data_IF_623773945375
#
_entry.id   IF_623773945375
#
_cell.length_a   1.000
_cell.length_b   1.000
_cell.length_c   1.000
_cell.angle_alpha   90.00
_cell.angle_beta   90.00
_cell.angle_gamma   90.00
#
_symmetry.space_group_name_H-M   'P 1'
#
loop_
_entity.id
_entity.type
_entity.pdbx_description
1 polymer ?
#
# COMPACT_ATOMS: atom_id res chain seq x y z
N UNK A 1 11.44 1.05 35.98
CA UNK A 1 10.72 2.47 35.81
C UNK A 1 10.23 2.59 34.78
N UNK A 2 8.83 1.76 34.97
CA UNK A 2 7.99 2.20 33.98
C UNK A 2 6.59 3.00 34.67
N UNK A 3 6.10 4.34 34.67
CA UNK A 3 5.19 5.02 34.99
C UNK A 3 3.47 4.55 34.25
N UNK A 4 2.82 3.88 34.88
CA UNK A 4 1.55 3.65 33.92
C UNK A 4 0.79 5.67 34.09
N UNK A 5 0.01 6.05 33.11
CA UNK A 5 -0.91 6.76 32.83
C UNK A 5 -2.28 6.40 32.69
N UNK A 6 -2.96 6.76 33.46
CA UNK A 6 -4.43 6.65 34.09
C UNK A 6 -5.10 7.90 33.80
N UNK A 7 -6.03 8.08 32.76
CA UNK A 7 -6.77 9.16 32.53
C UNK A 7 -8.29 9.67 33.28
N UNK A 8 -8.07 10.12 34.39
CA UNK A 8 -9.02 10.45 35.49
C UNK A 8 -9.96 11.87 35.34
N UNK A 9 -11.18 11.46 34.77
CA UNK A 9 -12.58 12.38 34.90
C UNK A 9 -12.56 13.08 35.38
N UNK A 10 -12.97 14.66 35.20
CA UNK A 10 -13.19 15.73 35.70
C UNK A 10 -14.60 15.97 35.54
N UNK A 11 -15.28 16.21 37.23
CA UNK A 11 -16.40 16.48 37.85
C UNK A 11 -16.46 17.77 38.35
N UNK A 12 -17.65 19.04 37.63
CA UNK A 12 -17.17 20.39 38.55
C UNK A 12 -17.73 20.12 40.04
N UNK A 13 -17.05 20.60 41.05
CA UNK A 13 -17.04 21.41 42.20
C UNK A 13 -18.67 22.54 42.14
N UNK A 14 -19.51 22.24 42.32
CA UNK A 14 -20.81 23.28 42.80
C UNK A 14 -20.23 24.21 44.32
N UNK A 15 -20.27 24.99 44.12
CA UNK A 15 -19.89 26.33 45.12
C UNK A 15 -21.02 26.50 45.88
N UNK A 16 -21.48 26.54 47.63
CA UNK A 16 -22.45 26.68 47.97
C UNK A 16 -22.30 28.16 48.88
N UNK A 17 -23.07 29.29 48.30
CA UNK A 17 -23.64 30.52 49.25
C UNK A 17 -23.93 31.42 48.71
N UNK A 18 -24.68 32.24 48.60
CA UNK A 18 -25.31 33.70 48.54
C UNK A 18 -26.98 33.49 48.93
N UNK A 19 -27.04 33.63 50.33
CA UNK A 19 -28.26 34.07 51.34
C UNK A 19 -28.51 35.58 50.47
N UNK A 20 -30.12 34.97 49.78
CA UNK A 20 -30.96 36.11 49.70
C UNK A 20 -32.10 36.14 50.75
N UNK A 21 -32.65 37.36 50.90
CA UNK A 21 -33.08 37.78 52.23
C UNK A 21 -34.84 37.52 51.38
N UNK A 22 -35.62 37.24 52.33
CA UNK A 22 -37.20 37.00 52.37
C UNK A 22 -38.22 38.28 52.15
N UNK A 23 -37.96 39.23 51.53
CA UNK A 23 -38.68 40.35 50.75
C UNK A 23 -39.34 40.40 49.39
N UNK A 24 -38.89 39.28 48.75
CA UNK A 24 -39.56 39.11 47.05
C UNK A 24 -40.31 37.85 46.78
N UNK A 25 -40.87 37.17 47.65
CA UNK A 25 -41.65 36.06 47.69
C UNK A 25 -42.89 36.14 47.46
N UNK A 26 -43.33 37.49 46.38
CA UNK A 26 -45.11 37.91 47.03
C UNK A 26 -45.47 38.60 45.32
N UNK A 27 -44.89 38.31 44.35
CA UNK A 27 -46.11 38.60 43.47
C UNK A 27 -46.58 37.38 42.06
N UNK A 28 -46.15 35.90 42.73
CA UNK A 28 -46.13 34.91 41.67
C UNK A 28 -47.33 33.89 42.50
N UNK A 29 -48.67 34.66 42.99
CA UNK A 29 -49.00 33.32 43.17
C UNK A 29 -50.73 33.97 43.57
N UNK A 30 -51.17 35.38 42.72
CA UNK A 30 -52.17 35.75 42.58
C UNK A 30 -52.89 35.77 41.12
N UNK A 31 -52.31 34.70 40.02
CA UNK A 31 -53.54 34.42 39.01
C UNK A 31 -53.60 32.83 38.99
N UNK A 32 -54.77 32.71 39.46
CA UNK A 32 -56.19 32.92 39.40
C UNK A 32 -56.52 32.14 38.27
N UNK A 33 -56.84 30.60 38.80
CA UNK A 33 -57.21 30.11 37.60
C UNK A 33 -58.68 30.73 36.98
N UNK A 34 -59.00 31.30 36.15
CA UNK A 34 -60.25 31.22 35.39
C UNK A 34 -60.00 31.53 33.75
N UNK A 35 -60.63 30.41 32.95
CA UNK A 35 -60.40 30.67 31.87
C UNK A 35 -59.58 29.34 31.11
N UNK A 36 -59.75 28.02 31.56
CA UNK A 36 -59.32 26.61 30.50
C UNK A 36 -60.56 26.38 29.95
N UNK A 37 -61.22 27.01 29.15
CA UNK A 37 -62.28 26.20 28.17
C UNK A 37 -62.43 27.73 27.24
N UNK A 38 -62.14 27.47 26.19
CA UNK A 38 -62.63 28.39 24.50
C UNK A 38 -61.23 29.32 23.66
N UNK A 39 -59.75 28.51 24.67
CA UNK A 39 -59.11 29.44 23.69
C UNK A 39 -58.00 29.25 22.73
N UNK A 40 -57.78 27.49 22.83
CA UNK A 40 -57.18 26.69 21.90
C UNK A 40 -57.70 26.17 20.70
N UNK A 41 -59.21 26.64 20.45
CA UNK A 41 -59.80 26.43 19.50
C UNK A 41 -59.86 27.62 18.02
N UNK A 42 -59.45 28.61 18.45
CA UNK A 42 -59.64 29.81 17.11
C UNK A 42 -58.40 30.36 16.32
N UNK A 43 -57.18 29.97 15.89
CA UNK A 43 -56.32 30.16 15.15
C UNK A 43 -55.26 29.45 14.27
N UNK A 44 -55.55 27.96 14.21
CA UNK A 44 -55.65 27.42 12.74
C UNK A 44 -56.00 27.52 11.61
N UNK A 45 -56.57 28.62 11.45
CA UNK A 45 -57.06 28.72 10.06
C UNK A 45 -55.76 29.07 8.89
N UNK A 46 -54.86 28.66 9.30
CA UNK A 46 -53.27 28.52 8.28
C UNK A 46 -53.91 28.01 7.11
N UNK A 47 -54.46 28.54 5.69
CA UNK A 47 -54.61 27.49 4.83
C UNK A 47 -53.32 26.95 4.02
N UNK A 48 -52.96 25.81 4.27
CA UNK A 48 -52.85 24.68 3.77
C UNK A 48 -52.85 24.48 2.15
N UNK A 49 -52.12 25.86 1.29
CA UNK A 49 -52.27 25.93 0.07
C UNK A 49 -51.58 25.04 -0.19
N UNK A 50 -52.10 23.89 -0.85
CA UNK A 50 -51.43 23.05 -2.41
C UNK A 50 -50.57 22.03 -2.02
N UNK A 51 -51.30 20.49 -1.38
CA UNK A 51 -51.35 19.29 -1.98
C UNK A 51 -51.45 19.41 -3.28
N UNK A 52 -50.10 19.74 -3.89
CA UNK A 52 -49.61 18.98 -5.46
C UNK A 52 -49.09 17.52 -4.67
N UNK A 53 -49.76 16.44 -5.12
CA UNK A 53 -49.22 15.15 -5.28
C UNK A 53 -48.44 15.25 -6.39
N UNK A 54 -47.30 14.27 -5.64
CA UNK A 54 -46.04 14.34 -6.82
C UNK A 54 -46.36 13.60 -7.73
N UNK A 55 -46.52 13.73 -9.02
CA UNK A 55 -46.99 13.08 -10.21
C UNK A 55 -46.18 11.50 -10.60
N UNK A 56 -47.51 10.61 -10.84
CA UNK A 56 -46.26 9.49 -11.33
C UNK A 56 -45.06 9.70 -12.70
N UNK A 57 -44.98 10.49 -13.31
CA UNK A 57 -44.44 10.80 -14.94
C UNK A 57 -43.40 11.86 -14.04
N UNK A 58 -43.57 12.28 -13.49
CA UNK A 58 -42.27 13.18 -12.75
C UNK A 58 -41.54 12.24 -11.51
N UNK A 59 -41.83 11.31 -11.02
CA UNK A 59 -40.70 10.15 -10.61
C UNK A 59 -40.36 9.52 -11.66
N UNK A 60 -41.19 8.76 -13.06
CA UNK A 60 -40.77 8.36 -13.91
C UNK A 60 -39.49 9.19 -14.73
N UNK A 61 -39.31 10.61 -15.01
CA UNK A 61 -38.62 11.39 -15.25
C UNK A 61 -37.14 11.24 -14.88
N UNK A 62 -37.24 11.02 -13.23
CA UNK A 62 -36.26 11.44 -12.49
C UNK A 62 -35.58 10.39 -12.68
N UNK A 63 -35.77 8.75 -12.16
CA UNK A 63 -35.46 7.54 -12.29
C UNK A 63 -35.17 7.68 -14.18
N UNK A 64 -35.47 7.78 -15.22
CA UNK A 64 -34.85 7.67 -16.58
C UNK A 64 -33.23 8.60 -16.76
N UNK A 65 -33.66 10.04 -16.23
CA UNK A 65 -32.69 10.61 -16.07
C UNK A 65 -31.72 9.87 -15.32
N UNK A 66 -31.89 9.77 -14.12
CA UNK A 66 -30.55 9.18 -13.28
C UNK A 66 -30.23 7.49 -13.55
N UNK A 67 -31.14 6.82 -14.47
CA UNK A 67 -30.60 5.74 -15.14
C UNK A 67 -29.65 6.24 -16.55
N UNK A 68 -30.12 7.13 -16.99
CA UNK A 68 -29.06 7.41 -18.35
C UNK A 68 -27.95 8.05 -17.64
N UNK A 69 -27.72 9.11 -16.62
CA UNK A 69 -26.31 9.40 -15.90
C UNK A 69 -25.81 7.87 -15.39
N UNK A 70 -26.32 6.91 -14.32
CA UNK A 70 -25.88 5.86 -13.82
C UNK A 70 -25.16 5.09 -14.85
N UNK A 71 -26.14 5.13 -15.81
CA UNK A 71 -25.34 4.03 -16.83
C UNK A 71 -24.10 4.51 -17.96
N UNK A 72 -23.83 5.80 -18.14
CA UNK A 72 -22.45 5.99 -18.72
C UNK A 72 -21.59 6.77 -17.69
N UNK A 73 -22.14 7.09 -16.30
CA UNK A 73 -20.85 7.21 -15.52
C UNK A 73 -20.42 5.57 -14.52
N UNK A 74 -21.06 5.25 -14.53
CA UNK A 74 -20.39 3.54 -14.06
C UNK A 74 -18.68 2.88 -14.78
N UNK A 75 -19.10 3.21 -15.94
CA UNK A 75 -17.44 1.69 -16.23
C UNK A 75 -16.27 2.90 -15.63
N UNK A 76 -16.59 4.56 -16.09
CA UNK A 76 -15.88 5.46 -15.58
C UNK A 76 -15.27 5.30 -14.07
N UNK A 77 -16.03 5.18 -13.30
CA UNK A 77 -15.91 5.24 -11.96
C UNK A 77 -15.26 3.87 -11.13
N UNK A 78 -15.46 2.42 -12.27
CA UNK A 78 -14.94 1.82 -11.96
C UNK A 78 -12.73 1.84 -12.40
N UNK A 79 -12.78 1.96 -13.46
CA UNK A 79 -11.21 2.68 -13.80
C UNK A 79 -10.36 3.74 -12.81
N UNK A 80 -11.72 4.57 -12.31
CA UNK A 80 -11.13 5.56 -11.20
C UNK A 80 -10.62 4.59 -10.01
N UNK A 81 -11.63 4.13 -9.83
CA UNK A 81 -11.58 2.92 -8.18
C UNK A 81 -9.88 2.08 -8.29
N UNK A 82 -9.55 1.41 -9.75
CA UNK A 82 -8.11 0.88 -9.75
C UNK A 82 -7.10 1.76 -10.04
N UNK A 83 -7.31 2.99 -10.57
CA UNK A 83 -6.01 4.14 -10.81
C UNK A 83 -5.52 4.58 -9.11
N UNK A 84 -6.98 4.51 -7.85
CA UNK A 84 -6.93 4.77 -6.48
C UNK A 84 -6.04 3.25 -6.33
N UNK A 85 -6.21 2.26 -6.05
CA UNK A 85 -5.37 1.18 -5.26
C UNK A 85 -4.08 1.33 -6.24
N UNK A 86 -3.89 1.30 -7.25
CA UNK A 86 -2.52 1.51 -7.88
C UNK A 86 -1.70 2.49 -7.25
N UNK A 87 -2.20 3.48 -7.39
CA UNK A 87 -1.56 4.43 -6.31
C UNK A 87 -1.00 4.15 -5.29
N UNK A 88 -1.98 3.60 -4.37
CA UNK A 88 -2.27 2.82 -3.07
C UNK A 88 -0.81 2.34 -2.92
N UNK A 89 -0.55 1.31 -4.00
CA UNK A 89 0.32 0.43 -3.99
C UNK A 89 1.77 0.91 -4.30
N UNK A 90 1.71 1.98 -5.37
CA UNK A 90 2.99 2.88 -5.64
C UNK A 90 3.43 3.50 -4.41
N UNK A 91 2.13 3.86 -3.59
CA UNK A 91 2.20 4.34 -2.14
C UNK A 91 3.73 3.82 -1.38
N UNK A 92 3.71 2.22 -1.50
CA UNK A 92 4.33 1.22 -0.75
C UNK A 92 6.08 1.39 -0.68
N UNK A 93 6.04 1.76 -2.46
CA UNK A 93 7.49 1.54 -3.12
C UNK A 93 7.84 3.38 -2.11
N UNK A 94 7.72 3.99 -2.17
CA UNK A 94 7.69 5.51 -1.63
C UNK A 94 7.89 5.48 -0.21
N UNK A 95 7.14 4.65 0.33
CA UNK A 95 7.35 4.06 1.88
C UNK A 95 9.00 3.49 2.02
N UNK A 96 9.06 2.73 1.64
CA UNK A 96 10.00 1.81 1.03
C UNK A 96 11.43 2.51 0.81
N UNK A 97 11.33 3.15 0.19
CA UNK A 97 12.25 4.30 -0.51
C UNK A 97 12.54 5.65 0.46
N UNK A 98 11.67 5.98 1.71
CA UNK A 98 12.13 6.96 2.69
C UNK A 98 12.15 6.24 3.97
N UNK A 99 11.89 5.04 4.09
CA UNK A 99 12.26 3.97 4.86
C UNK A 99 14.14 3.69 4.75
N UNK A 100 14.43 3.53 3.79
CA UNK A 100 15.64 3.54 3.38
C UNK A 100 16.65 4.92 3.40
N UNK A 101 16.08 5.91 2.98
CA UNK A 101 16.19 7.53 2.97
C UNK A 101 17.48 7.81 4.25
N UNK A 102 15.45 7.49 5.71
CA UNK A 102 15.70 7.88 6.63
C UNK A 102 17.12 7.63 7.19
N UNK A 103 17.31 5.95 6.77
CA UNK A 103 18.35 4.81 7.65
C UNK A 103 19.70 5.87 6.76
N UNK A 104 19.38 6.34 5.86
CA UNK A 104 21.09 7.11 5.21
C UNK A 104 21.22 8.10 6.15
N UNK A 105 20.54 9.23 6.18
CA UNK A 105 20.08 10.54 6.88
C UNK A 105 20.65 9.71 8.31
N UNK A 106 20.29 8.89 9.32
CA UNK A 106 21.15 8.51 10.32
C UNK A 106 22.33 8.01 9.92
N UNK A 107 23.19 7.61 9.27
CA UNK A 107 24.32 6.88 8.73
C UNK A 107 24.28 6.23 7.29
N UNK A 108 25.46 7.66 6.78
CA UNK A 108 25.98 7.17 5.60
C UNK A 108 26.08 6.05 4.97
N UNK A 109 26.45 4.68 6.03
CA UNK A 109 26.64 3.56 5.39
C UNK A 109 26.09 2.34 6.10
N UNK A 110 24.56 3.21 6.04
CA UNK A 110 23.89 2.26 7.01
C UNK A 110 22.99 1.14 5.75
N UNK A 111 22.94 1.19 4.34
CA UNK A 111 22.79 0.51 3.50
C UNK A 111 24.31 -0.89 3.49
N UNK A 112 24.88 -0.64 3.99
CA UNK A 112 26.53 -1.49 4.04
C UNK A 112 26.44 -2.22 5.35
N UNK A 113 25.31 -2.27 6.55
CA UNK A 113 25.35 -2.63 8.03
C UNK A 113 24.59 -4.34 7.92
N UNK A 114 24.79 -4.96 7.09
CA UNK A 114 24.17 -6.52 7.27
C UNK A 114 24.91 -7.30 7.10
N UNK A 115 24.42 -8.76 7.92
CA UNK A 115 25.26 -9.85 7.91
C UNK A 115 25.55 -10.53 6.85
N UNK A 116 24.80 -10.13 5.95
CA UNK A 116 25.66 -10.54 4.27
C UNK A 116 26.67 -10.27 3.79
N UNK A 117 26.79 -8.57 4.36
CA UNK A 117 28.39 -8.12 3.90
C UNK A 117 29.08 -7.51 4.69
N UNK A 118 29.21 -8.31 5.95
CA UNK A 118 30.06 -7.76 6.78
C UNK A 118 30.82 -9.15 7.46
N UNK A 119 30.00 -10.44 7.43
CA UNK A 119 30.02 -11.67 8.13
C UNK A 119 30.46 -12.67 7.14
N UNK A 120 31.48 -13.32 7.08
CA UNK A 120 31.66 -14.50 6.78
C UNK A 120 32.56 -14.56 5.22
N UNK A 121 33.10 -15.50 4.62
CA UNK A 121 34.13 -15.59 3.96
C UNK A 121 34.40 -14.66 2.49
N UNK A 122 33.10 -14.39 2.72
CA UNK A 122 32.86 -13.82 0.90
C UNK A 122 32.29 -12.11 1.61
N UNK A 123 31.97 -12.21 2.83
CA UNK A 123 31.69 -10.37 3.21
C UNK A 123 31.99 -9.38 2.24
N UNK A 124 33.45 -9.50 1.59
CA UNK A 124 34.17 -8.49 1.46
C UNK A 124 33.29 -8.50 -0.35
N UNK A 125 33.35 -9.71 -0.94
CA UNK A 125 33.01 -10.06 -2.42
C UNK A 125 31.71 -9.34 -2.69
N UNK A 126 30.77 -9.53 -1.57
CA UNK A 126 29.06 -9.65 -1.34
C UNK A 126 29.00 -7.84 -1.07
N UNK A 127 30.41 -7.21 -0.14
CA UNK A 127 29.75 -5.66 -0.07
C UNK A 127 30.33 -4.94 -1.49
N UNK A 128 31.23 -5.51 -2.00
CA UNK A 128 31.54 -5.14 -3.72
C UNK A 128 30.27 -4.77 -4.46
N UNK A 129 29.91 -6.39 -4.80
CA UNK A 129 28.72 -6.61 -5.54
C UNK A 129 27.40 -5.89 -5.12
N UNK A 130 27.19 -5.65 -3.60
CA UNK A 130 26.05 -4.70 -3.76
C UNK A 130 26.79 -3.29 -4.04
N UNK A 131 27.57 -2.51 -3.81
CA UNK A 131 28.06 -1.28 -4.09
C UNK A 131 28.09 -1.41 -5.72
N UNK A 132 28.31 -2.11 -6.19
CA UNK A 132 28.42 -2.49 -7.94
C UNK A 132 26.63 -2.45 -8.12
N UNK A 133 26.02 -2.94 -7.75
CA UNK A 133 24.17 -3.12 -8.09
C UNK A 133 23.77 -2.02 -7.99
N UNK A 134 24.14 -0.88 -6.52
CA UNK A 134 23.28 0.01 -6.23
C UNK A 134 23.60 0.98 -7.14
N UNK A 135 25.03 0.89 -8.11
CA UNK A 135 25.09 2.20 -8.93
C UNK A 135 24.59 1.17 -10.40
N UNK A 136 24.46 0.39 -10.82
CA UNK A 136 24.15 -0.73 -11.87
C UNK A 136 22.57 0.02 -12.19
N UNK A 137 22.63 -0.01 -13.59
CA UNK A 137 21.29 0.31 -14.15
C UNK A 137 20.20 -0.72 -14.36
N UNK A 138 20.32 -1.95 -13.47
CA UNK A 138 19.39 -2.46 -13.45
C UNK A 138 19.20 -2.47 -12.06
N UNK A 139 19.83 -2.34 -10.81
CA UNK A 139 19.60 -1.95 -9.78
C UNK A 139 20.02 -3.15 -8.54
N UNK A 140 19.92 -3.10 -7.36
CA UNK A 140 20.03 -4.24 -6.49
C UNK A 140 18.57 -4.86 -6.63
N UNK A 141 18.41 -6.27 -6.75
CA UNK A 141 17.12 -6.99 -6.44
C UNK A 141 16.53 -7.26 -5.28
N UNK A 142 16.11 -6.88 -4.68
CA UNK A 142 15.35 -7.10 -3.51
C UNK A 142 14.57 -8.39 -3.28
N UNK A 143 13.74 -8.82 -3.93
CA UNK A 143 12.49 -9.71 -4.21
C UNK A 143 11.99 -9.81 -5.53
N UNK A 144 11.95 -10.88 -5.98
CA UNK A 144 10.87 -11.37 -6.91
C UNK A 144 9.66 -12.09 -6.78
N UNK A 145 8.90 -11.08 -7.19
CA UNK A 145 7.26 -10.81 -7.09
C UNK A 145 6.50 -12.11 -8.03
N UNK A 146 6.40 -13.30 -7.83
CA UNK A 146 5.84 -13.88 -8.85
C UNK A 146 4.31 -13.85 -8.77
N UNK A 147 3.54 -13.28 -9.67
CA UNK A 147 2.16 -13.42 -9.86
C UNK A 147 1.42 -14.72 -10.91
N UNK A 148 0.01 -14.83 -10.37
CA UNK A 148 -0.65 -16.05 -11.23
C UNK A 148 -2.22 -15.77 -11.43
N UNK A 149 -2.88 -15.62 -12.53
CA UNK A 149 -4.33 -15.53 -12.53
C UNK A 149 -4.94 -16.61 -11.59
N UNK A 150 -4.54 -18.00 -11.34
CA UNK A 150 -5.14 -19.44 -10.97
C UNK A 150 -4.35 -19.64 -9.88
N UNK A 151 -3.26 -18.99 -9.19
CA UNK A 151 -3.29 -18.78 -7.78
C UNK A 151 -2.26 -18.61 -6.98
N UNK A 152 -1.75 -17.91 -5.73
CA UNK A 152 -1.20 -17.09 -4.84
C UNK A 152 -0.12 -16.83 -5.34
N UNK A 153 0.12 -15.82 -5.14
CA UNK A 153 1.42 -15.06 -5.20
C UNK A 153 2.76 -15.50 -4.60
N UNK A 154 3.79 -15.72 -4.91
CA UNK A 154 5.19 -16.16 -4.19
C UNK A 154 6.15 -14.89 -5.00
N UNK A 155 6.82 -14.61 -2.89
CA UNK A 155 7.54 -13.96 -2.96
C UNK A 155 9.03 -15.10 -3.50
N UNK A 156 10.05 -14.37 -3.89
CA UNK A 156 11.48 -15.53 -4.29
C UNK A 156 12.31 -14.67 -3.79
N UNK A 157 13.28 -15.59 -3.66
CA UNK A 157 14.99 -14.58 -3.74
C UNK A 157 15.52 -14.52 -4.72
N UNK A 158 15.40 -15.38 -5.25
CA UNK A 158 16.30 -15.42 -7.01
C UNK A 158 15.28 -16.33 -7.62
N UNK A 159 15.02 -16.40 -8.91
CA UNK A 159 14.79 -17.20 -9.95
C UNK A 159 15.51 -17.40 -11.07
N UNK A 160 16.21 -18.51 -11.45
CA UNK A 160 17.40 -18.30 -13.02
C UNK A 160 16.54 -17.88 -13.97
N UNK A 161 15.92 -17.36 -14.14
CA UNK A 161 15.29 -16.61 -15.64
C UNK A 161 15.35 -15.02 -15.59
N UNK A 162 15.44 -14.60 -13.75
CA UNK A 162 15.15 -13.02 -13.56
C UNK A 162 16.13 -12.66 -13.22
N UNK A 163 16.68 -12.76 -11.85
CA UNK A 163 17.94 -12.21 -11.37
C UNK A 163 19.17 -13.14 -10.51
N UNK A 164 19.20 -14.34 -11.98
CA UNK A 164 20.04 -15.71 -11.33
C UNK A 164 21.49 -15.18 -11.03
N UNK A 165 21.97 -15.47 -10.13
CA UNK A 165 23.78 -14.87 -9.85
C UNK A 165 23.67 -13.61 -9.02
N UNK A 166 22.28 -12.93 -8.92
CA UNK A 166 22.33 -11.42 -8.30
C UNK A 166 22.73 -11.87 -6.52
N UNK A 167 21.79 -12.60 -5.78
CA UNK A 167 21.80 -13.19 -4.96
C UNK A 167 21.40 -12.22 -3.73
N UNK A 168 21.20 -10.94 -4.00
CA UNK A 168 21.10 -9.45 -3.44
C UNK A 168 20.05 -9.69 -2.17
N UNK A 169 19.13 -10.30 -2.48
CA UNK A 169 17.87 -10.53 -1.86
C UNK A 169 18.41 -10.80 0.01
N UNK A 170 19.74 -11.72 -0.43
CA UNK A 170 20.60 -12.17 0.51
C UNK A 170 20.60 -10.83 2.18
N UNK A 171 20.95 -10.14 1.76
CA UNK A 171 21.12 -8.08 2.29
C UNK A 171 20.10 -8.11 3.59
N UNK A 172 18.72 -8.39 3.11
CA UNK A 172 17.09 -8.38 4.01
C UNK A 172 17.82 -8.70 5.15
N UNK A 173 18.56 -10.02 5.68
CA UNK A 173 18.88 -10.72 6.57
C UNK A 173 17.29 -11.17 7.54
N UNK A 174 17.98 -11.07 8.84
CA UNK A 174 16.82 -10.93 9.59
C UNK A 174 16.08 -10.17 10.81
N UNK A 175 17.54 -9.04 10.64
CA UNK A 175 17.53 -7.66 11.17
C UNK A 175 18.49 -6.53 10.67
N UNK A 176 18.10 -5.66 10.84
CA UNK A 176 18.94 -4.07 10.31
C UNK A 176 18.53 -3.23 9.20
N UNK A 177 18.89 -2.75 8.53
CA UNK A 177 18.29 -1.25 7.99
C UNK A 177 17.31 -2.39 6.64
N UNK A 178 17.94 -3.09 6.10
CA UNK A 178 17.39 -3.55 4.66
C UNK A 178 15.83 -4.40 5.13
N UNK A 179 15.75 -5.06 6.48
CA UNK A 179 14.72 -5.50 6.93
C UNK A 179 13.87 -5.10 7.21
N UNK A 180 14.18 -3.90 8.38
CA UNK A 180 12.87 -2.94 9.25
C UNK A 180 12.76 -1.97 8.21
N UNK A 181 13.24 -1.46 7.28
CA UNK A 181 12.70 -0.48 5.50
C UNK A 181 11.91 -1.03 5.87
N UNK A 182 11.71 -2.82 5.01
CA UNK A 182 11.05 -3.25 4.09
C UNK A 182 9.43 -3.87 5.42
N UNK A 183 9.92 -3.67 6.73
CA UNK A 183 8.59 -4.04 7.67
C UNK A 183 8.15 -2.23 7.59
N UNK A 184 8.60 -1.46 7.98
CA UNK A 184 8.25 -0.25 8.02
C UNK A 184 7.59 0.31 6.64
N UNK A 185 7.73 -0.20 5.02
CA UNK A 185 6.89 -0.31 4.47
C UNK A 185 6.05 -0.56 3.93
N UNK A 186 5.33 -1.67 4.98
CA UNK A 186 4.40 -3.06 5.27
C UNK A 186 4.67 -4.08 4.44
N UNK A 187 5.75 -4.56 3.87
CA UNK A 187 6.22 -5.75 3.41
C UNK A 187 6.93 -6.94 4.65
N UNK A 188 6.00 -6.51 5.91
CA UNK A 188 6.90 -7.21 6.88
C UNK A 188 6.57 -9.22 6.58
N UNK A 189 5.57 -9.06 5.71
CA UNK A 189 5.44 -10.57 5.85
C UNK A 189 6.79 -10.82 4.57
N UNK A 190 7.06 -10.03 3.25
CA UNK A 190 7.65 -10.37 2.83
C UNK A 190 9.42 -10.53 2.79
N UNK A 191 9.41 -9.24 3.87
CA UNK A 191 11.24 -9.54 5.11
C UNK A 191 11.12 -10.89 5.63
N UNK A 192 10.11 -11.44 6.36
CA UNK A 192 10.24 -12.53 6.62
C UNK A 192 10.61 -13.84 6.12
N UNK A 193 9.63 -13.65 4.64
CA UNK A 193 10.04 -14.70 3.76
C UNK A 193 11.41 -14.61 3.10
N UNK A 194 11.67 -13.61 3.11
CA UNK A 194 13.26 -13.31 2.67
C UNK A 194 14.63 -14.21 3.46
N UNK A 195 14.17 -13.63 4.98
CA UNK A 195 14.70 -14.21 6.07
C UNK A 195 14.92 -15.63 5.89
N UNK A 196 13.90 -16.23 6.07
CA UNK A 196 13.78 -17.66 6.24
C UNK A 196 13.87 -18.16 4.75
N UNK A 197 13.71 -18.06 3.50
CA UNK A 197 14.45 -18.35 2.35
C UNK A 197 15.55 -18.51 2.14
N UNK A 198 16.53 -17.58 2.87
CA UNK A 198 17.87 -17.29 2.88
C UNK A 198 18.76 -18.68 3.40
N UNK A 199 17.89 -19.36 4.81
CA UNK A 199 18.29 -20.32 5.64
C UNK A 199 17.57 -21.62 4.92
N UNK A 200 16.72 -21.87 4.17
CA UNK A 200 16.05 -23.00 4.10
C UNK A 200 15.89 -23.22 2.58
N UNK A 201 16.68 -22.23 1.86
CA UNK A 201 16.28 -22.33 0.01
C UNK A 201 14.88 -21.73 -0.54
N UNK A 202 15.18 -22.05 -2.15
CA UNK A 202 13.85 -22.04 -2.28
C UNK A 202 12.16 -22.42 -2.12
N UNK A 203 12.44 -24.09 -0.99
CA UNK A 203 11.56 -24.55 -0.74
C UNK A 203 10.98 -24.79 1.08
N UNK A 204 11.10 -23.81 1.20
CA UNK A 204 10.47 -23.31 2.64
C UNK A 204 9.35 -23.46 3.18
N UNK A 205 9.18 -24.50 3.97
CA UNK A 205 7.71 -25.28 4.05
C UNK A 205 7.15 -25.25 5.18
N UNK A 206 7.11 -24.18 5.81
CA UNK A 206 6.48 -23.79 7.34
C UNK A 206 5.79 -22.60 6.98
N UNK A 207 4.72 -22.57 7.42
CA UNK A 207 3.77 -21.36 7.51
C UNK A 207 4.54 -20.48 8.90
N UNK A 208 4.19 -19.61 9.19
CA UNK A 208 4.90 -18.35 9.94
C UNK A 208 3.19 -17.48 10.83
N UNK A 209 3.54 -16.40 11.51
CA UNK A 209 2.71 -15.25 11.78
C UNK A 209 2.62 -14.61 10.41
N UNK A 210 3.53 -14.17 10.03
CA UNK A 210 3.22 -13.28 9.01
C UNK A 210 3.06 -13.79 7.53
N UNK A 211 3.35 -15.18 7.02
CA UNK A 211 3.33 -15.32 5.97
C UNK A 211 2.55 -17.34 5.99
N UNK A 212 1.96 -17.67 4.20
CA UNK A 212 1.65 -18.94 4.37
C UNK A 212 2.78 -19.59 3.37
N UNK A 213 3.46 -20.96 3.26
CA UNK A 213 4.24 -21.57 2.77
C UNK A 213 2.93 -23.05 2.27
N UNK A 214 2.75 -22.99 1.05
CA UNK A 214 1.61 -23.63 0.26
C UNK A 214 2.40 -24.13 -0.76
N UNK A 215 2.07 -25.73 -0.81
CA UNK A 215 2.60 -26.67 -1.40
C UNK A 215 2.37 -26.60 -2.87
N UNK A 216 3.18 -26.92 -3.53
CA UNK A 216 3.11 -26.37 -5.12
C UNK A 216 3.50 -27.51 -5.91
N UNK A 217 2.45 -28.44 -6.97
CA UNK A 217 2.76 -29.57 -7.60
C UNK A 217 3.21 -29.24 -8.75
N UNK A 218 4.66 -30.04 -9.58
CA UNK A 218 4.74 -29.59 -10.75
C UNK A 218 5.41 -31.10 -11.39
N UNK A 219 4.42 -31.66 -11.69
CA UNK A 219 4.99 -33.33 -12.34
C UNK A 219 5.43 -34.15 -10.92
N UNK A 220 6.02 -34.65 -10.75
CA UNK A 220 6.64 -35.05 -10.02
C UNK A 220 7.29 -34.71 -9.03
N UNK A 221 7.68 -33.03 -9.26
CA UNK A 221 8.63 -32.09 -8.24
C UNK A 221 7.05 -31.55 -7.09
N UNK A 222 7.81 -31.80 -5.73
CA UNK A 222 7.13 -30.36 -4.42
C UNK A 222 8.00 -29.62 -4.87
N UNK A 223 7.10 -28.00 -4.69
CA UNK A 223 7.49 -26.53 -4.51
C UNK A 223 6.92 -26.38 -3.90
N UNK A 224 7.52 -25.22 -2.73
CA UNK A 224 6.51 -23.98 -2.09
C UNK A 224 6.77 -22.79 -2.55
N UNK A 225 5.52 -22.40 -2.42
CA UNK A 225 4.96 -21.11 -2.65
C UNK A 225 5.00 -19.95 -1.33
N UNK A 226 5.46 -19.02 -1.24
CA UNK A 226 5.78 -18.37 -0.11
C UNK A 226 4.66 -17.10 -0.01
N UNK A 227 3.54 -16.90 0.68
CA UNK A 227 3.19 -15.29 0.02
C UNK A 227 2.51 -14.46 1.80
N UNK A 228 2.86 -13.46 1.75
CA UNK A 228 2.05 -12.21 2.85
C UNK A 228 0.87 -13.11 3.11
N UNK A 229 0.66 -13.14 4.56
CA UNK A 229 -0.63 -13.09 5.32
C UNK A 229 -1.67 -11.70 5.09
N UNK A 230 -1.20 -11.18 5.59
CA UNK A 230 -1.63 -9.27 4.98
C UNK A 230 -1.31 -9.21 3.38
N UNK A 231 -2.40 -8.69 3.06
CA UNK A 231 -2.33 -8.32 1.46
C UNK A 231 -1.27 -7.59 0.80
N UNK A 232 0.09 -7.95 0.11
CA UNK A 232 1.18 -7.06 -0.32
C UNK A 232 0.24 -5.75 -1.35
N UNK A 233 -0.17 -5.80 -1.93
CA UNK A 233 -0.84 -5.00 -3.07
C UNK A 233 -2.37 -4.74 -3.09
N UNK A 234 -2.82 -3.80 -3.59
CA UNK A 234 -4.36 -3.91 -3.35
C UNK A 234 -5.15 -3.61 -4.65
N UNK A 235 -4.21 -2.85 -5.57
CA UNK A 235 -4.66 -3.30 -7.05
C UNK A 235 -4.59 -4.36 -7.74
N UNK A 236 -5.79 -4.97 -8.77
CA UNK A 236 -6.19 -6.00 -9.75
C UNK A 236 -5.09 -6.30 -10.65
N UNK A 237 -4.39 -5.04 -11.18
CA UNK A 237 -3.22 -5.49 -11.53
C UNK A 237 -1.52 -6.35 -10.95
N UNK A 238 -1.60 -6.18 -9.63
CA UNK A 238 -0.87 -6.50 -8.67
C UNK A 238 -1.08 -7.54 -8.27
N UNK A 239 -2.22 -8.71 -8.31
CA UNK A 239 -2.98 -9.51 -7.48
C UNK A 239 -3.25 -10.55 -8.79
N UNK A 240 -3.70 -10.29 -9.63
CA UNK A 240 -4.00 -11.45 -10.44
C UNK A 240 -3.21 -10.97 -12.06
N UNK A 241 -2.20 -10.96 -12.23
CA UNK A 241 -1.40 -11.09 -13.15
C UNK A 241 -2.05 -11.08 -14.88
N UNK A 242 -1.64 -11.70 -15.63
CA UNK A 242 -2.38 -11.82 -17.07
C UNK A 242 -3.80 -11.39 -16.86
N UNK A 243 -4.79 -11.94 -15.81
CA UNK A 243 -5.06 -11.68 -16.29
C UNK A 243 -6.27 -9.62 -15.51
N UNK A 244 -5.40 -9.11 -15.91
CA UNK A 244 -5.29 -8.02 -14.85
C UNK A 244 -4.43 -6.87 -15.89
N UNK A 245 -3.85 -7.40 -17.21
CA UNK A 245 -2.92 -6.20 -17.85
C UNK A 245 -1.56 -6.58 -17.99
N UNK A 246 -1.24 -7.59 -17.35
CA UNK A 246 0.03 -7.86 -17.29
C UNK A 246 0.66 -9.09 -18.72
N UNK A 247 -0.22 -9.15 -19.28
CA UNK A 247 -0.63 -9.95 -20.24
C UNK A 247 0.19 -8.90 -21.93
N UNK A 248 0.73 -8.53 -21.30
CA UNK A 248 0.52 -7.05 -23.05
C UNK A 248 2.48 -7.04 -22.57
N UNK A 249 2.83 -7.54 -21.20
CA UNK A 249 4.20 -7.76 -21.45
C UNK A 249 5.34 -8.56 -21.92
N UNK A 250 5.86 -8.40 -22.77
CA UNK A 250 6.17 -9.28 -23.97
C UNK A 250 7.48 -9.57 -23.86
N UNK A 251 8.17 -9.09 -22.29
CA UNK A 251 10.08 -9.69 -22.73
C UNK A 251 10.22 -10.53 -21.65
N UNK A 252 9.07 -11.55 -21.36
CA UNK A 252 9.08 -12.90 -20.69
C UNK A 252 9.10 -13.98 -21.01
N UNK A 253 9.92 -14.15 -22.48
CA UNK A 253 10.17 -15.35 -23.01
C UNK A 253 9.39 -16.78 -22.59
N UNK A 254 8.05 -16.26 -23.28
CA UNK A 254 7.24 -17.45 -23.75
C UNK A 254 6.19 -17.92 -22.45
N UNK A 255 6.80 -17.47 -20.93
CA UNK A 255 5.91 -17.81 -19.91
C UNK A 255 4.75 -17.25 -19.55
N UNK A 256 3.77 -17.70 -20.97
CA UNK A 256 2.36 -17.09 -20.71
C UNK A 256 1.56 -17.21 -19.30
N UNK A 257 2.37 -18.26 -18.51
CA UNK A 257 1.36 -18.08 -16.93
C UNK A 257 1.95 -17.50 -15.81
N UNK A 258 3.28 -17.73 -15.49
CA UNK A 258 3.78 -16.98 -14.41
C UNK A 258 4.71 -15.60 -15.01
N UNK A 259 3.55 -14.27 -14.17
CA UNK A 259 4.49 -13.36 -14.38
C UNK A 259 5.38 -12.95 -13.41
N UNK A 260 6.07 -12.52 -13.75
CA UNK A 260 7.33 -11.92 -12.57
C UNK A 260 7.83 -10.72 -12.98
N UNK A 261 7.91 -10.03 -11.60
CA UNK A 261 8.07 -8.82 -10.89
C UNK A 261 9.17 -8.59 -10.23
N UNK A 262 9.90 -7.73 -10.25
CA UNK A 262 11.53 -7.58 -9.52
C UNK A 262 11.30 -6.21 -8.64
N UNK A 263 11.59 -6.14 -7.18
CA UNK A 263 11.65 -4.79 -6.69
C UNK A 263 13.05 -4.85 -6.50
N UNK A 264 12.90 -3.75 -6.90
CA UNK A 264 14.93 -2.88 -6.75
C UNK A 264 15.00 -1.77 -6.69
N UNK A 265 16.37 -1.36 -6.28
CA UNK A 265 17.04 -0.46 -5.58
C UNK A 265 18.03 0.20 -6.21
N UNK A 266 18.57 1.13 -6.35
CA UNK A 266 19.13 2.42 -7.06
C UNK A 266 19.81 3.38 -6.12
N UNK A 267 20.80 3.61 -5.91
CA UNK A 267 21.17 5.39 -5.71
C UNK A 267 20.52 5.74 -6.60
N UNK A 268 19.92 7.34 -6.43
CA UNK A 268 19.34 7.50 -7.19
C UNK A 268 20.57 8.08 -8.57
N UNK A 269 20.20 8.39 -9.35
CA UNK A 269 20.65 8.37 -10.89
C UNK A 269 22.11 7.63 -10.82
N UNK A 270 22.68 6.73 -9.96
CA UNK A 270 23.13 5.04 -9.90
C UNK A 270 24.29 6.00 -9.13
N UNK A 271 24.33 7.54 -8.48
CA UNK A 271 25.12 8.03 -7.96
C UNK A 271 25.70 7.60 -6.00
N UNK A 272 25.93 7.34 -5.79
CA UNK A 272 26.04 7.07 -4.19
C UNK A 272 26.02 8.25 -3.45
N UNK A 273 26.95 9.40 -4.35
CA UNK A 273 26.62 10.44 -3.53
C UNK A 273 25.61 11.42 -4.06
N UNK A 274 24.70 11.05 -4.07
CA UNK A 274 23.20 11.63 -4.03
C UNK A 274 22.71 11.40 -2.39
N UNK A 275 23.51 10.55 -1.67
CA UNK A 275 22.84 9.84 -0.06
C UNK A 275 21.32 9.98 -0.42
N UNK A 276 20.55 9.26 -1.77
CA UNK A 276 19.73 8.87 -1.57
C UNK A 276 19.16 7.62 -2.74
N UNK A 277 17.97 6.58 -2.30
CA UNK A 277 17.55 5.78 -2.98
C UNK A 277 16.61 6.03 -3.83
N UNK A 278 16.49 4.77 -4.89
CA UNK A 278 15.41 4.89 -5.61
C UNK A 278 14.73 3.32 -5.96
N UNK A 279 13.21 3.23 -5.56
CA UNK A 279 13.40 1.95 -5.89
C UNK A 279 11.60 1.97 -7.02
N UNK A 280 11.91 0.92 -7.49
CA UNK A 280 11.03 0.38 -8.74
C UNK A 280 10.59 -1.09 -8.84
N UNK A 281 9.59 -1.29 -9.06
CA UNK A 281 9.06 -2.76 -9.53
C UNK A 281 8.90 -2.75 -10.86
N UNK A 282 10.12 -3.58 -11.19
CA UNK A 282 10.71 -3.83 -12.81
C UNK A 282 10.21 -5.01 -13.55
N UNK A 283 9.77 -5.16 -15.04
CA UNK A 283 9.58 -6.37 -15.19
C UNK A 283 11.08 -6.86 -15.29
N UNK A 284 11.06 -8.37 -15.99
CA UNK A 284 12.75 -8.99 -16.33
C UNK A 284 12.95 -7.98 -17.32
N UNK A 285 14.45 -8.06 -16.91
CA UNK A 285 15.84 -7.41 -17.84
C UNK A 285 15.57 -6.15 -18.16
N UNK A 286 14.66 -5.47 -17.47
CA UNK A 286 13.83 -3.66 -17.34
C UNK A 286 15.20 -2.97 -16.38
N UNK A 287 15.20 -1.95 -17.12
CA UNK A 287 16.54 -1.11 -16.09
C UNK A 287 15.70 0.06 -15.27
N UNK A 288 16.07 -0.26 -14.14
CA UNK A 288 15.57 0.87 -13.24
C UNK A 288 15.73 2.35 -13.55
N UNK A 289 16.70 2.56 -14.59
CA UNK A 289 17.31 4.11 -15.11
C UNK A 289 18.53 3.48 -15.81
N UNK A 290 18.63 3.65 -17.26
CA UNK A 290 19.56 3.44 -18.07
C UNK A 290 20.17 4.87 -18.33
N UNK A 291 21.66 4.75 -18.26
CA UNK A 291 22.70 5.15 -18.09
C UNK A 291 23.08 6.46 -19.17
N UNK A 292 22.16 5.89 -20.70
CA UNK A 292 22.32 6.98 -21.48
C UNK A 292 21.22 7.95 -21.73
N UNK A 293 20.27 6.86 -21.79
CA UNK A 293 18.67 7.91 -21.58
C UNK A 293 18.03 8.19 -20.70
N UNK A 294 18.49 7.90 -19.64
CA UNK A 294 18.34 8.30 -18.36
C UNK A 294 16.61 7.49 -18.01
N UNK A 295 16.23 7.11 -19.04
CA UNK A 295 14.91 6.49 -18.68
C UNK A 295 14.81 4.99 -18.09
N UNK A 296 13.68 4.78 -17.48
CA UNK A 296 13.72 3.65 -16.60
C UNK A 296 12.51 2.75 -17.44
N UNK A 297 12.38 1.39 -17.33
CA UNK A 297 11.54 0.71 -17.60
C UNK A 297 10.52 -0.40 -16.53
N UNK A 298 10.69 0.60 -16.09
CA UNK A 298 9.44 0.21 -14.46
C UNK A 298 8.06 -0.12 -14.52
N UNK A 299 7.30 -0.66 -14.13
CA UNK A 299 6.03 -1.30 -14.69
C UNK A 299 5.09 -0.03 -14.81
N UNK A 300 4.03 0.23 -15.59
CA UNK A 300 2.90 1.08 -15.82
C UNK A 300 1.80 0.37 -15.96
N UNK A 301 1.02 0.67 -15.27
CA UNK A 301 -0.30 0.34 -15.58
C UNK A 301 -1.36 1.02 -16.58
N UNK A 302 -2.11 0.38 -17.14
CA UNK A 302 -3.35 0.99 -17.93
C UNK A 302 -3.90 2.24 -18.07
N UNK A 303 -3.93 2.21 -16.64
CA UNK A 303 -4.63 3.41 -15.93
C UNK A 303 -3.67 4.35 -15.57
N UNK A 304 -2.41 4.61 -16.48
CA UNK A 304 -1.24 5.93 -16.42
C UNK A 304 -0.94 5.53 -14.90
N UNK A 305 -0.16 4.57 -14.14
CA UNK A 305 0.16 4.27 -12.86
C UNK A 305 2.02 4.25 -12.99
N UNK A 306 2.80 4.92 -12.90
CA UNK A 306 4.53 4.03 -13.14
C UNK A 306 4.83 4.06 -11.46
N UNK A 307 4.97 2.56 -11.65
CA UNK A 307 5.32 2.06 -10.26
C UNK A 307 7.40 2.57 -9.87
N UNK A 308 7.80 3.28 -10.21
CA UNK A 308 9.28 3.98 -9.95
C UNK A 308 8.94 4.90 -9.15
N UNK A 309 9.67 5.06 -8.22
CA UNK A 309 9.65 6.68 -7.09
C UNK A 309 10.89 7.79 -7.83
N UNK A 310 11.19 7.24 -9.09
CA UNK A 310 12.21 8.21 -10.14
C UNK A 310 10.87 8.98 -10.72
N UNK A 311 9.73 8.69 -10.67
CA UNK A 311 8.49 8.80 -11.29
C UNK A 311 8.49 8.84 -12.72
N UNK A 312 7.35 9.42 -13.85
CA UNK A 312 7.47 9.16 -14.98
C UNK A 312 8.69 8.64 -15.80
N UNK A 313 9.90 9.52 -15.29
CA UNK A 313 10.95 9.17 -16.08
C UNK A 313 11.37 7.87 -15.92
N UNK A 314 11.01 6.85 -15.23
CA UNK A 314 11.42 5.79 -14.59
C UNK A 314 10.41 4.67 -15.03
N UNK A 315 9.32 5.30 -16.09
CA UNK A 315 8.39 4.23 -17.22
C UNK A 315 8.36 4.49 -18.44
N UNK A 316 9.33 5.72 -18.48
CA UNK A 316 9.50 6.39 -19.97
C UNK A 316 10.56 5.23 -21.28
N UNK A 317 10.68 4.38 -20.84
CA UNK A 317 11.24 3.28 -21.64
C UNK A 317 10.34 1.74 -21.04
N UNK A 318 9.29 1.65 -20.43
CA UNK A 318 8.27 0.56 -20.19
C UNK A 318 8.12 0.04 -21.37
N UNK A 319 8.04 -0.77 -22.06
CA UNK A 319 7.37 -1.55 -22.95
C UNK A 319 6.76 -2.59 -22.67
N UNK A 320 5.48 -2.41 -23.13
CA UNK A 320 4.40 -3.82 -23.12
C UNK A 320 4.90 -4.87 -23.80
#
# INVERSE_FOLDING_TARGET
MLGSFSLTKIEPKSNPSKNISAREVNIMQKFSAKNRKTAIFWHMKGKFHQKHGFTMIEIMVVIVVLGVIAGIGAPKLLGYTERVKEKADMMKLYYLRDALNRALIESEVALYQSDFVTKGDKANDNLKKLKDKLKDQYGLDLFVYELRPDFYTNIQENHSTINSGSEMSKIVGTSGVWYDALRDAGFDGVADILADRNKGGNNYKKDTDTYYSVEYKQGSATYYRTYPKKQLFMSNLLNHGKGAGLDKITKQKGNNTNYRLTLRVQWTGGNESSHSVEVALLPAQAKIRDNGTKKGGALMSDNGVCFSTYGDIGCAAFEY
#
